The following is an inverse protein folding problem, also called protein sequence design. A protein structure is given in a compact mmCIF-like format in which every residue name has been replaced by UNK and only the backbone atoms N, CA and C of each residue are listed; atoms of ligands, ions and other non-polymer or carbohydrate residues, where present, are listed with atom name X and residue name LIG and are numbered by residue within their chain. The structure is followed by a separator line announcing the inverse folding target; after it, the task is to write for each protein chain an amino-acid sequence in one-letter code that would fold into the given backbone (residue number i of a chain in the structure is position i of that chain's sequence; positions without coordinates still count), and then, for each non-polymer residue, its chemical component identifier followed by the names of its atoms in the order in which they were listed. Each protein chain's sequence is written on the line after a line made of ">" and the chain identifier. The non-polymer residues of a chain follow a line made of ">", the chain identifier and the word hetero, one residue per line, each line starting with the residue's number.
data_IF_517202638136
#
_entry.id   IF_517202638136
#
_cell.length_a   1.000
_cell.length_b   1.000
_cell.length_c   1.000
_cell.angle_alpha   90.00
_cell.angle_beta   90.00
_cell.angle_gamma   90.00
#
_symmetry.space_group_name_H-M   'P 1'
#
loop_
_entity.id
_entity.type
_entity.pdbx_description
1 polymer ?
#
# COMPACT_ATOMS: atom_id res chain seq x y z
N UNK A 1 -1.90 15.82 -26.93
CA UNK A 1 -0.99 16.29 -25.81
C UNK A 1 0.31 16.11 -26.42
N UNK A 2 0.61 15.35 -27.93
CA UNK A 2 1.21 16.16 -29.05
C UNK A 2 3.14 16.02 -28.35
N UNK A 3 3.45 15.65 -27.29
CA UNK A 3 4.57 15.89 -26.30
C UNK A 3 5.57 14.27 -26.97
N UNK A 4 5.19 13.35 -27.45
CA UNK A 4 5.75 12.28 -27.92
C UNK A 4 6.08 12.69 -29.73
N UNK A 5 7.35 12.92 -29.84
CA UNK A 5 7.78 12.78 -30.91
C UNK A 5 8.45 11.89 -31.61
N UNK A 6 9.59 10.93 -31.16
CA UNK A 6 10.04 9.57 -31.34
C UNK A 6 10.54 8.89 -30.33
N UNK A 7 11.24 7.76 -30.06
CA UNK A 7 11.91 7.17 -28.71
C UNK A 7 12.76 8.10 -28.65
N UNK A 8 13.21 8.61 -27.24
CA UNK A 8 14.07 9.00 -26.78
C UNK A 8 14.82 7.86 -25.83
N UNK A 9 16.05 7.84 -25.39
CA UNK A 9 16.83 6.95 -24.49
C UNK A 9 16.55 6.98 -23.50
N UNK A 10 16.37 8.62 -22.63
CA UNK A 10 16.33 8.94 -21.49
C UNK A 10 14.55 10.08 -20.88
N UNK A 11 14.01 9.34 -21.94
CA UNK A 11 12.51 10.50 -21.38
C UNK A 11 11.44 9.02 -21.06
N UNK A 12 10.93 9.75 -19.91
CA UNK A 12 9.91 8.54 -18.75
C UNK A 12 10.74 7.26 -18.42
N UNK A 13 11.95 7.27 -18.04
CA UNK A 13 12.68 6.10 -17.05
C UNK A 13 12.39 6.75 -15.85
N UNK A 14 11.92 5.03 -15.48
CA UNK A 14 11.29 5.43 -13.92
C UNK A 14 12.24 4.13 -12.91
N UNK A 15 11.37 3.95 -11.83
CA UNK A 15 12.34 3.13 -10.91
C UNK A 15 12.04 1.48 -11.15
N UNK A 16 13.05 0.44 -11.25
CA UNK A 16 12.65 -0.74 -11.27
C UNK A 16 12.63 -1.29 -9.88
N UNK A 17 12.18 -2.65 -10.03
CA UNK A 17 12.46 -3.35 -9.13
C UNK A 17 13.35 -4.79 -8.77
N UNK A 18 14.12 -4.97 -9.77
CA UNK A 18 15.61 -5.87 -9.78
C UNK A 18 16.32 -5.28 -8.87
N UNK A 19 16.62 -5.70 -7.98
CA UNK A 19 17.89 -5.92 -6.84
C UNK A 19 17.01 -4.89 -5.91
N UNK A 20 15.98 -4.52 -5.87
CA UNK A 20 15.64 -3.38 -4.85
C UNK A 20 15.33 -4.04 -3.69
N UNK A 21 15.26 -3.16 -2.35
CA UNK A 21 14.24 -3.89 -1.44
C UNK A 21 12.72 -3.42 -1.04
N UNK A 22 12.00 -4.04 -0.68
CA UNK A 22 10.58 -3.81 -0.84
C UNK A 22 10.33 -3.93 0.72
N UNK A 23 9.86 -2.85 1.31
CA UNK A 23 9.33 -2.86 2.78
C UNK A 23 7.78 -2.90 2.60
N UNK A 24 7.29 -4.03 3.56
CA UNK A 24 5.86 -4.36 3.42
C UNK A 24 5.14 -3.94 4.97
N UNK A 25 4.65 -2.50 4.82
CA UNK A 25 3.68 -2.49 6.53
C UNK A 25 2.72 -3.13 6.63
N UNK A 26 2.27 -4.10 7.63
CA UNK A 26 1.40 -5.66 7.49
C UNK A 26 1.81 -6.46 6.96
N UNK A 27 2.08 -7.23 7.38
CA UNK A 27 2.65 -8.63 6.71
C UNK A 27 1.42 -9.70 6.67
N UNK A 28 -0.02 -9.51 6.22
CA UNK A 28 -1.11 -10.06 6.58
C UNK A 28 -0.93 -11.03 5.14
N UNK A 29 -2.64 -11.51 5.43
CA UNK A 29 -2.78 -12.38 3.68
C UNK A 29 -2.49 -11.33 2.88
N UNK A 30 -2.66 -10.29 2.79
CA UNK A 30 -2.76 -9.38 1.68
C UNK A 30 -1.27 -8.82 1.49
N UNK A 31 -0.67 -8.65 2.46
CA UNK A 31 0.64 -8.46 2.52
C UNK A 31 1.44 -9.63 2.02
N UNK A 32 1.31 -10.87 2.27
CA UNK A 32 2.23 -12.13 1.66
C UNK A 32 1.53 -12.04 0.10
N UNK A 33 0.22 -11.83 -0.21
CA UNK A 33 -0.40 -11.84 -1.72
C UNK A 33 0.40 -11.19 -2.51
N UNK A 34 0.75 -9.81 -1.83
CA UNK A 34 1.71 -8.98 -2.50
C UNK A 34 2.98 -9.52 -2.81
N UNK A 35 3.74 -9.52 -1.80
CA UNK A 35 5.40 -9.75 -1.51
C UNK A 35 5.96 -11.47 -2.36
N UNK A 36 4.72 -11.77 -2.84
CA UNK A 36 4.34 -13.61 -3.41
C UNK A 36 4.48 -13.34 -5.24
N UNK A 37 3.88 -11.79 -5.03
CA UNK A 37 3.59 -11.35 -6.56
C UNK A 37 4.91 -10.55 -6.95
N UNK A 38 5.67 -9.68 -6.19
CA UNK A 38 6.96 -9.08 -6.20
C UNK A 38 7.66 -9.75 -6.31
N UNK A 39 8.29 -11.09 -5.98
CA UNK A 39 9.46 -12.15 -5.52
C UNK A 39 10.03 -11.98 -7.06
N UNK A 40 9.57 -12.31 -8.34
CA UNK A 40 9.61 -12.66 -9.18
C UNK A 40 10.05 -11.51 -10.76
N UNK A 41 9.79 -9.97 -10.00
CA UNK A 41 10.62 -9.55 -10.19
C UNK A 41 12.06 -8.94 -9.94
N UNK A 42 12.68 -9.79 -9.20
CA UNK A 42 13.98 -9.91 -9.07
C UNK A 42 14.45 -8.83 -7.64
N UNK A 43 13.27 -9.08 -6.14
CA UNK A 43 13.49 -8.19 -5.24
C UNK A 43 14.88 -8.73 -4.65
N UNK A 44 15.83 -8.28 -4.24
CA UNK A 44 16.77 -8.54 -3.44
C UNK A 44 16.38 -8.79 -2.09
N UNK A 45 15.61 -7.78 -1.60
CA UNK A 45 14.83 -8.00 -0.32
C UNK A 45 13.71 -7.26 0.43
N UNK A 46 13.10 -8.39 1.21
CA UNK A 46 12.00 -8.00 1.45
C UNK A 46 11.86 -7.44 3.28
N UNK A 47 11.52 -6.47 3.42
CA UNK A 47 11.50 -6.00 4.47
C UNK A 47 9.87 -6.09 5.07
N UNK A 48 9.33 -6.41 6.96
CA UNK A 48 8.38 -6.05 7.08
C UNK A 48 7.95 -5.59 8.72
N UNK A 49 7.04 -4.68 8.74
CA UNK A 49 6.79 -4.01 10.20
C UNK A 49 5.12 -4.31 10.61
N UNK A 50 4.69 -4.59 11.69
CA UNK A 50 3.62 -4.72 12.21
C UNK A 50 3.59 -4.98 13.38
N UNK A 51 2.78 -5.49 14.44
CA UNK A 51 2.05 -5.53 15.56
C UNK A 51 3.34 -6.58 16.16
N UNK A 52 3.95 -6.87 15.39
CA UNK A 52 5.20 -8.42 15.92
C UNK A 52 5.51 -8.99 14.70
N UNK A 53 6.54 -9.80 14.72
CA UNK A 53 7.27 -11.19 13.76
C UNK A 53 6.40 -12.37 13.83
N UNK A 54 6.20 -12.35 12.04
CA UNK A 54 5.83 -13.58 11.49
C UNK A 54 6.51 -14.55 10.78
N UNK A 55 7.37 -15.19 11.83
CA UNK A 55 8.51 -15.99 10.63
C UNK A 55 7.91 -17.24 10.32
N UNK A 56 6.55 -17.64 10.54
CA UNK A 56 5.97 -18.48 9.15
C UNK A 56 5.62 -18.11 8.23
N UNK A 57 4.82 -16.88 8.25
CA UNK A 57 4.66 -15.79 6.97
C UNK A 57 5.52 -15.31 6.37
N UNK A 58 6.68 -14.56 6.87
CA UNK A 58 8.10 -14.37 6.33
C UNK A 58 8.88 -15.00 5.52
N UNK A 59 8.78 -16.55 5.98
CA UNK A 59 10.00 -17.77 5.43
C UNK A 59 9.43 -17.50 4.07
N UNK A 60 8.77 -17.71 3.77
CA UNK A 60 8.33 -17.35 2.30
C UNK A 60 9.15 -16.94 1.18
N UNK A 61 9.66 -15.37 1.88
CA UNK A 61 10.15 -14.78 1.48
C UNK A 61 11.25 -13.91 1.70
N UNK A 62 11.36 -14.71 2.81
CA UNK A 62 12.97 -14.68 3.70
C UNK A 62 13.44 -13.34 3.92
N UNK A 63 11.51 -12.72 4.45
CA UNK A 63 11.49 -11.30 4.93
C UNK A 63 12.05 -10.80 6.42
N UNK A 64 12.26 -9.89 6.50
CA UNK A 64 13.18 -9.67 7.87
C UNK A 64 12.20 -8.38 8.58
N UNK A 65 11.87 -8.91 9.87
CA UNK A 65 10.91 -7.97 10.68
C UNK A 65 12.09 -7.22 11.17
N UNK A 66 11.66 -5.46 11.00
CA UNK A 66 11.89 -4.28 11.26
C UNK A 66 11.16 -3.22 12.03
N UNK A 67 11.89 -1.99 12.49
CA UNK A 67 10.92 -1.00 13.47
C UNK A 67 10.82 -0.59 12.43
N UNK A 68 9.83 0.50 12.20
CA UNK A 68 8.97 1.33 10.72
C UNK A 68 10.02 2.61 10.58
N UNK A 69 11.44 2.58 11.27
CA UNK A 69 12.37 3.70 10.63
C UNK A 69 12.85 3.17 9.64
N UNK A 70 13.73 2.18 9.87
CA UNK A 70 14.82 0.69 9.58
C UNK A 70 14.04 0.56 7.84
N UNK A 71 12.53 0.39 8.30
CA UNK A 71 11.80 -0.20 6.98
C UNK A 71 11.69 0.98 5.79
N UNK A 72 11.47 2.69 6.68
CA UNK A 72 11.38 3.48 5.75
C UNK A 72 12.97 4.15 4.99
N UNK A 73 14.32 4.09 6.14
CA UNK A 73 15.19 3.95 5.09
C UNK A 73 15.78 3.02 4.38
N UNK A 74 15.39 1.49 4.25
CA UNK A 74 16.30 0.62 3.61
C UNK A 74 15.27 0.46 2.45
N UNK A 75 14.07 0.68 2.06
CA UNK A 75 13.08 0.40 1.11
C UNK A 75 13.08 1.71 0.20
N UNK A 76 13.28 0.45 -1.22
CA UNK A 76 12.75 1.14 -2.44
C UNK A 76 11.96 1.25 -3.16
N UNK A 77 11.38 0.40 -2.33
CA UNK A 77 9.16 0.49 -2.48
C UNK A 77 8.81 0.36 -0.89
N UNK A 78 7.88 1.23 -0.88
CA UNK A 78 7.19 0.64 0.49
C UNK A 78 5.66 0.38 0.54
N UNK A 79 5.40 -0.70 0.55
CA UNK A 79 3.98 -0.73 0.38
C UNK A 79 3.11 -1.14 1.91
N UNK A 80 1.83 -0.31 2.06
CA UNK A 80 0.81 -0.33 2.99
C UNK A 80 -0.56 -1.44 2.64
N UNK A 81 -0.45 -2.26 4.04
CA UNK A 81 -1.19 -3.65 3.76
C UNK A 81 -1.88 -3.89 5.30
N UNK A 82 -1.64 -3.01 6.08
CA UNK A 82 -1.87 -2.91 7.54
C UNK A 82 -4.02 -2.54 7.61
N UNK A 83 -4.28 -2.80 8.95
CA UNK A 83 -5.15 -2.30 8.91
C UNK A 83 -5.15 -0.92 9.67
N UNK A 84 -6.67 -0.13 9.86
CA UNK A 84 -6.58 0.97 10.76
C UNK A 84 -6.69 1.22 11.44
N UNK A 85 -5.97 1.31 12.72
CA UNK A 85 -5.88 1.07 13.95
C UNK A 85 -5.51 2.42 14.85
N UNK A 86 -6.47 2.93 16.38
CA UNK A 86 -5.15 4.23 16.84
C UNK A 86 -3.82 3.80 16.79
N UNK A 87 -3.00 2.58 16.48
CA UNK A 87 -1.80 2.71 16.56
C UNK A 87 -1.33 2.78 15.10
N UNK A 88 -1.96 2.81 14.09
CA UNK A 88 -1.53 3.21 12.75
C UNK A 88 -2.17 4.41 12.01
N UNK A 89 -2.68 5.36 13.05
CA UNK A 89 -3.45 6.18 12.26
C UNK A 89 -2.42 7.07 12.17
N UNK A 90 -2.50 8.22 10.78
CA UNK A 90 -1.15 8.63 11.04
C UNK A 90 0.32 8.10 10.92
N UNK A 91 0.18 7.08 10.83
CA UNK A 91 1.78 6.47 11.37
C UNK A 91 2.70 6.31 9.96
N UNK A 92 2.46 7.00 8.97
CA UNK A 92 3.12 7.37 7.40
C UNK A 92 2.58 8.68 7.78
N UNK A 93 3.99 9.11 8.41
CA UNK A 93 3.68 11.22 8.29
C UNK A 93 5.36 11.69 8.20
N UNK A 94 5.11 13.09 7.86
CA UNK A 94 7.04 13.97 7.77
C UNK A 94 7.61 12.91 7.70
N UNK A 95 7.97 12.49 9.59
CA UNK A 95 8.86 11.75 9.73
C UNK A 95 9.41 10.54 9.31
N UNK A 96 8.31 9.51 8.85
CA UNK A 96 8.51 8.77 7.76
C UNK A 96 8.74 9.10 6.62
N UNK A 97 8.15 9.86 5.75
CA UNK A 97 8.72 10.01 4.69
C UNK A 97 9.91 11.02 4.72
N UNK A 98 10.23 11.50 5.74
CA UNK A 98 11.78 12.01 5.35
C UNK A 98 12.85 11.59 5.78
N UNK A 99 12.39 10.02 6.15
CA UNK A 99 13.52 9.09 6.13
C UNK A 99 13.15 7.34 5.02
N UNK A 100 12.81 8.22 4.38
CA UNK A 100 12.39 7.44 3.31
C UNK A 100 13.24 7.90 2.03
N UNK A 101 13.94 6.96 0.89
CA UNK A 101 14.93 7.89 0.04
C UNK A 101 14.46 8.76 -1.09
N UNK A 102 15.03 9.25 -1.16
CA UNK A 102 14.67 10.34 -2.45
C UNK A 102 13.98 9.41 -3.52
N UNK A 103 14.55 8.07 -4.04
CA UNK A 103 14.12 7.35 -4.92
C UNK A 103 13.20 6.38 -4.67
N UNK A 104 12.63 6.46 -3.50
CA UNK A 104 11.71 5.75 -3.15
C UNK A 104 10.30 5.78 -3.46
N UNK A 105 9.26 4.75 -3.71
CA UNK A 105 8.04 4.85 -4.42
C UNK A 105 7.09 4.11 -3.00
N UNK A 106 5.84 5.37 -2.85
CA UNK A 106 5.03 4.70 -1.50
C UNK A 106 4.13 4.33 -2.29
N UNK A 107 3.12 2.91 -1.82
CA UNK A 107 1.90 2.67 -1.90
C UNK A 107 0.79 2.55 -0.94
N UNK A 108 -0.07 2.96 -0.91
CA UNK A 108 -0.69 2.52 -0.08
C UNK A 108 -2.24 2.25 -0.72
N UNK A 109 -2.47 0.76 0.19
CA UNK A 109 -3.96 0.18 -0.47
C UNK A 109 -4.24 -0.50 1.10
N UNK A 110 -4.15 0.33 2.70
CA UNK A 110 -5.27 0.01 3.07
C UNK A 110 -6.66 0.58 3.51
N UNK A 111 -6.04 2.25 4.19
CA UNK A 111 -7.04 2.94 4.59
C UNK A 111 -6.22 4.70 4.65
N UNK A 112 -6.73 5.46 4.12
CA UNK A 112 -6.57 6.90 3.78
C UNK A 112 -5.74 7.56 5.07
N UNK A 113 -6.74 7.17 6.22
CA UNK A 113 -5.85 7.85 7.54
C UNK A 113 -4.84 7.17 8.13
N UNK A 114 -4.28 6.44 7.16
CA UNK A 114 -2.89 5.30 7.89
C UNK A 114 -2.11 6.33 7.66
N UNK A 115 -2.37 7.73 6.46
CA UNK A 115 -1.15 8.61 5.35
C UNK A 115 -1.64 9.62 6.26
N UNK A 116 -0.88 10.43 6.68
CA UNK A 116 -1.19 12.33 6.84
C UNK A 116 -0.76 12.83 5.14
N UNK A 117 -2.08 13.17 4.66
CA UNK A 117 -2.22 13.20 3.61
C UNK A 117 -1.30 14.76 2.95
N UNK A 118 -1.53 15.87 3.94
CA UNK A 118 -0.39 17.16 4.08
C UNK A 118 1.31 16.36 3.56
N UNK A 119 1.47 15.59 4.87
CA UNK A 119 2.66 15.25 4.80
C UNK A 119 3.31 14.76 3.35
N UNK A 120 2.62 14.11 2.70
CA UNK A 120 2.70 13.46 1.68
C UNK A 120 2.81 14.58 0.64
N UNK A 121 1.85 15.10 0.91
CA UNK A 121 2.01 16.47 -0.57
C UNK A 121 3.24 16.79 -0.28
N UNK A 122 3.70 17.12 0.56
CA UNK A 122 4.63 18.15 1.00
C UNK A 122 6.41 17.37 0.80
N UNK A 123 6.07 15.74 0.84
CA UNK A 123 7.37 15.25 0.76
C UNK A 123 7.67 14.67 -0.76
N UNK A 124 6.13 15.01 -1.72
CA UNK A 124 6.50 14.56 -2.71
C UNK A 124 6.71 15.52 -3.86
N UNK A 125 6.66 17.07 -2.66
CA UNK A 125 6.87 18.53 -3.62
C UNK A 125 7.99 19.02 -3.86
N UNK A 126 8.40 18.59 -2.49
CA UNK A 126 9.55 18.67 -1.67
C UNK A 126 10.51 17.70 -2.78
N UNK A 127 10.65 16.44 -3.26
CA UNK A 127 11.05 15.55 -3.60
C UNK A 127 11.89 14.72 -2.75
N UNK A 128 11.12 14.57 -1.84
CA UNK A 128 11.76 13.87 -0.44
C UNK A 128 11.46 12.06 -0.74
N UNK A 129 10.69 11.95 -1.75
CA UNK A 129 10.62 10.65 -2.35
C UNK A 129 10.13 10.45 -3.85
N UNK A 130 9.96 9.69 -4.15
CA UNK A 130 9.96 9.61 -5.84
C UNK A 130 8.50 10.10 -6.06
N UNK A 131 7.91 8.98 -5.75
CA UNK A 131 6.53 9.34 -6.50
C UNK A 131 5.25 8.42 -5.18
N UNK A 132 4.08 8.50 -5.17
CA UNK A 132 3.31 8.10 -4.38
C UNK A 132 2.16 7.11 -5.61
N UNK A 133 1.48 6.32 -4.81
CA UNK A 133 0.46 5.34 -5.17
C UNK A 133 -0.86 4.89 -4.05
N UNK A 134 -2.42 5.90 -4.26
CA UNK A 134 -3.08 5.85 -3.23
C UNK A 134 -3.93 5.41 -3.62
N UNK A 135 -4.80 3.80 -3.61
CA UNK A 135 -6.09 3.02 -3.79
C UNK A 135 -7.34 3.83 -2.79
N UNK A 136 -6.52 4.40 -1.74
CA UNK A 136 -7.60 4.94 -0.64
C UNK A 136 -7.20 6.56 -0.31
N UNK A 137 -8.08 7.30 0.41
CA UNK A 137 -8.14 8.48 0.71
C UNK A 137 -8.78 9.27 1.51
N UNK A 138 -8.81 10.08 2.36
CA UNK A 138 -9.40 10.59 3.35
C UNK A 138 -9.58 12.41 2.95
N UNK A 139 -11.21 12.65 2.40
CA UNK A 139 -11.98 11.54 2.48
C UNK A 139 -11.93 10.96 1.63
N UNK A 140 -13.26 10.02 1.31
CA UNK A 140 -13.45 9.18 0.08
C UNK A 140 -14.89 9.79 -0.58
N UNK A 141 -15.35 10.30 -1.60
CA UNK A 141 -14.30 10.69 -2.84
C UNK A 141 -13.44 11.76 -2.20
N UNK A 142 -11.95 11.58 -2.56
CA UNK A 142 -10.78 13.17 -2.44
C UNK A 142 -11.41 14.02 -3.43
N UNK A 143 -11.73 14.97 -2.87
CA UNK A 143 -11.88 16.57 -3.52
C UNK A 143 -11.36 16.56 -4.46
N UNK A 144 -11.89 16.76 -6.18
CA UNK A 144 -11.33 16.98 -7.50
C UNK A 144 -10.23 18.40 -7.71
N UNK A 145 -10.23 19.43 -6.71
CA UNK A 145 -9.14 20.36 -6.39
C UNK A 145 -8.14 20.23 -5.20
N UNK A 146 -8.59 18.65 -4.53
CA UNK A 146 -7.22 18.32 -3.78
C UNK A 146 -5.82 18.21 -4.65
N UNK A 147 -4.97 18.99 -3.66
CA UNK A 147 -3.31 19.35 -4.22
C UNK A 147 -2.51 18.11 -4.80
N UNK A 148 -2.80 17.06 -3.77
CA UNK A 148 -2.39 15.93 -4.29
C UNK A 148 -3.01 15.42 -5.94
N UNK A 149 -3.92 15.32 -6.47
CA UNK A 149 -4.28 15.68 -7.84
C UNK A 149 -3.71 16.52 -8.70
N UNK A 150 -2.99 17.59 -8.19
CA UNK A 150 -2.21 18.30 -9.00
C UNK A 150 -0.33 17.53 -9.65
N UNK A 151 -0.09 16.70 -8.69
CA UNK A 151 1.32 16.38 -8.93
C UNK A 151 1.35 15.26 -9.73
N UNK A 152 2.14 15.45 -10.79
CA UNK A 152 2.34 14.32 -12.12
C UNK A 152 3.21 12.80 -11.57
N UNK A 153 3.73 12.95 -10.06
CA UNK A 153 4.39 11.88 -9.51
C UNK A 153 3.59 11.17 -8.03
N UNK A 154 2.09 11.87 -8.22
CA UNK A 154 0.68 10.80 -7.52
C UNK A 154 -0.45 10.47 -8.12
N UNK A 155 -0.33 8.94 -8.04
CA UNK A 155 -1.34 8.32 -8.67
C UNK A 155 -2.20 7.83 -7.40
N UNK A 156 -3.64 8.64 -7.93
CA UNK A 156 -4.97 7.95 -7.14
C UNK A 156 -6.02 7.32 -7.88
N UNK A 157 -6.53 5.83 -7.15
CA UNK A 157 -7.19 4.77 -7.48
C UNK A 157 -8.19 5.12 -6.54
N UNK A 158 -9.58 5.66 -6.90
CA UNK A 158 -10.88 5.24 -6.33
C UNK A 158 -10.84 4.11 -5.40
N UNK A 159 -10.52 3.77 -4.79
CA UNK A 159 -10.78 2.21 -4.14
C UNK A 159 -11.06 0.91 -4.57
N UNK A 160 -10.58 0.26 -5.56
CA UNK A 160 -10.55 -0.37 -6.53
C UNK A 160 -9.82 -1.85 -6.22
N UNK A 161 -9.37 -1.98 -5.18
CA UNK A 161 -8.27 -2.91 -4.96
C UNK A 161 -9.00 -4.26 -4.99
N UNK A 162 -10.38 -4.52 -4.88
CA UNK A 162 -11.21 -5.98 -5.10
C UNK A 162 -12.09 -5.78 -5.95
N UNK A 163 -11.94 -4.79 -6.96
CA UNK A 163 -12.77 -4.14 -7.96
C UNK A 163 -12.85 -5.24 -9.38
N UNK A 164 -13.27 -6.59 -9.53
CA UNK A 164 -13.24 -8.12 -10.27
C UNK A 164 -14.76 -8.43 -10.14
N UNK A 165 -15.12 -8.82 -11.66
CA UNK A 165 -17.07 -9.36 -11.14
C UNK A 165 -16.82 -10.54 -10.13
N UNK A 166 -15.76 -11.49 -10.52
CA UNK A 166 -15.83 -12.58 -9.36
C UNK A 166 -15.58 -12.64 -7.92
N UNK A 167 -14.42 -11.73 -7.55
CA UNK A 167 -14.36 -11.52 -6.55
C UNK A 167 -15.72 -10.47 -5.74
N UNK A 168 -16.12 -9.56 -6.06
CA UNK A 168 -17.19 -8.60 -6.16
C UNK A 168 -18.49 -9.75 -5.60
N UNK A 169 -18.91 -10.74 -6.73
CA UNK A 169 -19.46 -11.74 -6.72
C UNK A 169 -19.62 -12.65 -5.39
N UNK A 170 -18.15 -13.11 -5.44
CA UNK A 170 -18.05 -13.94 -4.16
C UNK A 170 -18.66 -13.45 -2.67
N UNK A 171 -17.81 -11.94 -3.13
CA UNK A 171 -18.01 -10.90 -1.32
C UNK A 171 -19.94 -10.62 -1.36
N UNK A 172 -20.16 -10.39 -2.20
CA UNK A 172 -21.90 -10.12 -1.95
C UNK A 172 -22.89 -11.38 -1.70
N UNK A 173 -22.17 -12.52 -2.49
CA UNK A 173 -22.72 -13.93 -1.65
C UNK A 173 -22.32 -14.44 -0.35
N UNK A 174 -21.39 -13.76 0.20
CA UNK A 174 -20.90 -14.20 1.76
C UNK A 174 -21.54 -13.33 2.58
N UNK A 175 -21.42 -11.64 1.89
CA UNK A 175 -22.04 -11.06 2.97
C UNK A 175 -23.65 -11.80 3.12
N UNK A 176 -24.15 -12.18 2.28
CA UNK A 176 -25.95 -12.05 2.24
C UNK A 176 -25.72 -13.80 3.18
N UNK A 177 -24.82 -14.95 3.00
CA UNK A 177 -24.60 -15.81 3.83
C UNK A 177 -24.71 -15.58 5.00
N UNK A 178 -23.71 -14.59 5.67
CA UNK A 178 -23.60 -14.09 6.98
C UNK A 178 -24.49 -13.70 7.98
N UNK A 179 -25.09 -12.83 7.04
CA UNK A 179 -26.43 -11.87 7.20
C UNK A 179 -27.26 -12.99 7.42
N UNK A 180 -27.79 -13.47 6.41
CA UNK A 180 -28.98 -14.64 7.10
C UNK A 180 -28.76 -15.48 7.68
N UNK A 181 -27.18 -16.71 8.10
CA UNK A 181 -27.27 -17.07 9.72
C UNK A 181 -27.19 -16.56 10.93
N UNK A 182 -26.72 -15.25 10.78
CA UNK A 182 -26.73 -14.25 12.14
C UNK A 182 -28.42 -14.43 12.53
N UNK A 183 -29.56 -13.91 11.37
CA UNK A 183 -30.42 -13.57 11.15
C UNK A 183 -31.61 -14.85 12.12
N UNK A 184 -30.83 -16.20 11.70
CA UNK A 184 -31.09 -17.37 12.29
C UNK A 184 -31.09 -17.80 13.58
N UNK A 185 -29.34 -17.13 14.54
CA UNK A 185 -28.89 -17.64 15.34
C UNK A 185 -27.91 -18.79 14.87
N UNK A 186 -27.58 -19.05 13.32
CA UNK A 186 -26.52 -20.26 12.97
C UNK A 186 -25.14 -19.52 12.84
N UNK A 187 -24.67 -20.56 12.90
CA UNK A 187 -22.69 -19.72 12.87
C UNK A 187 -22.60 -19.55 11.47
N UNK A 188 -22.21 -17.94 11.50
CA UNK A 188 -21.41 -17.40 9.99
C UNK A 188 -20.56 -17.79 9.49
N UNK A 189 -20.81 -18.04 8.24
CA UNK A 189 -19.34 -18.35 7.42
C UNK A 189 -18.34 -17.67 7.56
N UNK A 190 -18.00 -15.97 7.53
CA UNK A 190 -17.03 -15.51 8.54
C UNK A 190 -17.41 -14.69 9.15
N UNK A 191 -17.93 -14.96 10.46
CA UNK A 191 -18.01 -14.16 11.71
C UNK A 191 -16.62 -12.99 12.18
N UNK A 192 -16.99 -11.98 12.32
CA UNK A 192 -16.02 -11.51 13.90
C UNK A 192 -15.93 -11.39 14.49
N UNK A 193 -15.17 -12.11 15.35
CA UNK A 193 -15.15 -12.15 16.76
C UNK A 193 -14.56 -10.96 17.78
N UNK A 194 -15.40 -10.35 18.21
CA UNK A 194 -15.73 -9.03 18.62
C UNK A 194 -15.01 -9.04 20.20
#
# INVERSE_FOLDING_TARGET
>A
SGGWTTWKPLWMCGYGLSDSTVGIIGLGRIGQAVARRLKPFGVRRFLYTGSGPKPESAAEFGAEFVPLDRLAEESDFVVVTCALTPATQGMCNKDFFARMKKTSVFVNTSRGAVVNQEDLYEALVQGQIAAAGLDVTTPEPLPTDHPLLSLQNCVILPHIGSATYATRSTMAVLAARNLLAGLRGEPMPQELAL
#
